data_IF_360679311379
#
_entry.id   IF_360679311379
#
_cell.length_a   1.000
_cell.length_b   1.000
_cell.length_c   1.000
_cell.angle_alpha   90.00
_cell.angle_beta   90.00
_cell.angle_gamma   90.00
#
_symmetry.space_group_name_H-M   'P 1'
#
loop_
_entity.id
_entity.type
_entity.pdbx_description
1 polymer ?
#
# COMPACT_ATOMS: atom_id res chain seq x y z
N UNK A 1 -39.33 -2.86 3.89
CA UNK A 1 -38.84 -3.77 4.68
C UNK A 1 -37.83 -3.53 5.82
N UNK A 2 -38.17 -3.10 6.76
CA UNK A 2 -37.03 -3.12 7.88
C UNK A 2 -36.77 -4.36 8.08
N UNK A 3 -35.27 -4.14 7.74
CA UNK A 3 -34.20 -5.37 8.46
C UNK A 3 -34.30 -5.39 9.78
N UNK A 4 -34.88 -6.13 10.60
CA UNK A 4 -34.60 -6.18 11.93
C UNK A 4 -33.13 -6.38 12.41
N UNK A 5 -32.13 -5.17 12.38
CA UNK A 5 -30.67 -5.45 12.30
C UNK A 5 -30.41 -6.00 13.20
N UNK A 6 -29.65 -7.57 12.94
CA UNK A 6 -29.68 -8.52 13.95
C UNK A 6 -28.16 -8.09 14.45
N UNK A 7 -27.78 -7.90 15.83
CA UNK A 7 -26.78 -7.77 16.42
C UNK A 7 -25.58 -8.17 15.87
N UNK A 8 -25.57 -9.66 15.72
CA UNK A 8 -24.63 -10.40 14.92
C UNK A 8 -23.92 -9.56 13.53
N UNK A 9 -24.94 -9.03 12.46
CA UNK A 9 -24.17 -7.98 11.65
C UNK A 9 -23.56 -6.82 11.53
N UNK A 10 -24.11 -5.74 12.57
CA UNK A 10 -23.28 -4.88 13.01
C UNK A 10 -21.98 -5.61 14.28
N UNK A 11 -22.13 -6.05 14.86
CA UNK A 11 -20.97 -6.99 15.56
C UNK A 11 -19.87 -7.15 14.48
N UNK A 12 -20.30 -8.45 12.92
CA UNK A 12 -19.39 -8.80 12.50
C UNK A 12 -18.86 -7.72 11.54
N UNK A 13 -19.58 -6.56 11.45
CA UNK A 13 -19.00 -5.44 10.63
C UNK A 13 -17.54 -5.03 11.39
N UNK A 14 -17.91 -4.40 12.74
CA UNK A 14 -17.11 -4.07 13.38
C UNK A 14 -15.72 -4.65 13.66
N UNK A 15 -15.89 -6.37 13.79
CA UNK A 15 -14.62 -7.36 13.80
C UNK A 15 -14.18 -7.04 12.59
N UNK A 16 -14.64 -7.23 11.23
CA UNK A 16 -14.00 -7.49 10.19
C UNK A 16 -13.36 -5.98 9.97
N UNK A 17 -13.55 -4.41 10.03
CA UNK A 17 -13.27 -3.49 9.81
C UNK A 17 -11.83 -3.39 11.07
N UNK A 18 -11.82 -3.97 12.32
CA UNK A 18 -10.75 -4.16 12.87
C UNK A 18 -9.37 -4.92 12.52
N UNK A 19 -10.03 -5.93 11.64
CA UNK A 19 -9.12 -6.75 11.07
C UNK A 19 -8.57 -5.73 9.70
N UNK A 20 -9.42 -5.60 9.22
CA UNK A 20 -8.80 -4.69 7.65
C UNK A 20 -7.77 -3.04 8.32
N UNK A 21 -8.59 -2.88 9.34
CA UNK A 21 -7.54 -2.22 10.25
C UNK A 21 -5.63 -2.52 10.40
N UNK A 22 -5.92 -3.87 10.72
CA UNK A 22 -4.91 -4.22 10.83
C UNK A 22 -3.42 -4.59 9.71
N UNK A 23 -5.05 -4.97 8.94
CA UNK A 23 -4.12 -5.33 7.47
C UNK A 23 -3.40 -4.73 6.65
N UNK A 24 -4.34 -3.33 6.81
CA UNK A 24 -3.62 -2.13 6.24
C UNK A 24 -2.43 -1.61 6.65
N UNK A 25 -2.95 -1.20 8.28
CA UNK A 25 -1.54 -0.75 9.05
C UNK A 25 -0.23 -1.40 8.66
N UNK A 26 -0.66 -2.96 8.64
CA UNK A 26 0.94 -3.67 8.82
C UNK A 26 1.06 -3.88 6.80
N UNK A 27 0.32 -3.77 6.16
CA UNK A 27 0.54 -3.70 4.67
C UNK A 27 1.02 -2.33 4.08
N UNK A 28 0.69 -1.41 4.73
CA UNK A 28 1.66 0.56 4.53
C UNK A 28 3.12 0.06 5.66
N UNK A 29 2.80 0.15 6.70
CA UNK A 29 4.41 -0.54 7.00
C UNK A 29 5.20 -1.34 6.67
N UNK A 30 5.11 -2.29 6.21
CA UNK A 30 5.71 -3.78 5.34
C UNK A 30 6.11 -3.03 4.08
N UNK A 31 7.12 -3.99 3.91
CA UNK A 31 7.31 -4.09 2.50
C UNK A 31 6.69 -3.76 0.70
N UNK A 32 6.69 -3.35 0.26
CA UNK A 32 5.53 -3.43 -1.16
C UNK A 32 6.58 -4.12 -2.57
N UNK A 33 7.86 -4.17 -2.07
CA UNK A 33 8.64 -4.63 -3.35
C UNK A 33 9.74 -5.49 -2.92
N UNK A 34 10.06 -7.02 -3.08
CA UNK A 34 11.51 -7.46 -2.71
C UNK A 34 12.33 -7.96 -4.11
N UNK A 35 13.44 -8.00 -3.75
CA UNK A 35 14.21 -8.55 -4.46
C UNK A 35 14.18 -10.14 -4.34
N UNK A 36 14.13 -10.99 -5.85
CA UNK A 36 14.20 -12.44 -6.03
C UNK A 36 15.30 -12.62 -5.61
N UNK A 37 16.20 -13.19 -4.62
CA UNK A 37 16.91 -13.68 -3.85
C UNK A 37 17.03 -14.96 -4.42
N UNK A 38 18.06 -15.36 -5.67
CA UNK A 38 17.85 -16.28 -6.36
C UNK A 38 19.40 -16.39 -6.71
N UNK A 39 20.76 -16.25 -6.32
CA UNK A 39 22.15 -16.10 -6.98
C UNK A 39 22.37 -14.89 -7.03
N UNK A 40 22.85 -14.53 -6.30
CA UNK A 40 23.68 -13.43 -6.76
C UNK A 40 25.13 -13.21 -7.75
N UNK A 41 24.65 -13.38 -8.72
CA UNK A 41 25.58 -13.07 -9.85
C UNK A 41 25.04 -12.64 -10.69
N UNK A 42 24.17 -11.86 -10.59
CA UNK A 42 23.91 -10.31 -11.81
C UNK A 42 23.94 -8.99 -10.98
N UNK A 43 24.26 -8.36 -11.98
CA UNK A 43 24.58 -7.21 -12.16
C UNK A 43 23.68 -6.51 -10.85
N UNK A 44 21.91 -6.09 -11.31
CA UNK A 44 21.38 -5.63 -10.38
C UNK A 44 21.45 -5.77 -8.98
N UNK A 45 21.75 -7.52 -8.52
CA UNK A 45 21.69 -7.53 -6.67
C UNK A 45 22.98 -6.52 -6.35
N UNK A 46 23.95 -6.54 -7.23
CA UNK A 46 25.29 -6.42 -6.06
C UNK A 46 25.07 -4.45 -6.72
N UNK A 47 24.29 -3.84 -7.53
CA UNK A 47 24.19 -2.73 -7.77
C UNK A 47 23.01 -2.08 -6.31
N UNK A 48 22.30 -3.00 -6.15
CA UNK A 48 21.03 -3.07 -5.72
C UNK A 48 21.78 -2.81 -3.54
N UNK A 49 22.84 -4.03 -3.73
CA UNK A 49 23.83 -4.21 -2.25
C UNK A 49 24.39 -3.33 -2.02
N UNK A 50 25.17 -2.36 -2.92
CA UNK A 50 26.39 -1.51 -2.95
C UNK A 50 25.60 0.11 -2.40
N UNK A 51 24.31 0.56 -3.49
CA UNK A 51 23.64 1.41 -3.34
C UNK A 51 22.94 1.62 -2.64
N UNK A 52 22.56 0.37 -1.64
CA UNK A 52 21.14 0.47 -0.18
C UNK A 52 21.89 -0.21 0.70
N UNK A 53 22.83 -0.28 0.90
CA UNK A 53 24.15 -0.34 1.99
C UNK A 53 23.22 -1.54 2.63
N UNK A 54 23.39 -2.63 2.01
CA UNK A 54 22.87 -4.16 2.14
C UNK A 54 20.76 -3.76 1.96
N UNK A 55 20.57 -3.57 1.03
CA UNK A 55 18.95 -3.08 1.49
C UNK A 55 18.01 -3.96 0.46
N UNK A 56 17.39 -5.08 1.08
CA UNK A 56 16.84 -5.87 0.42
C UNK A 56 15.09 -5.59 -0.50
N UNK A 57 14.54 -4.53 0.99
CA UNK A 57 13.21 -4.46 0.79
C UNK A 57 12.88 -2.78 0.25
N UNK A 58 11.87 -2.38 -0.34
CA UNK A 58 11.60 -1.82 -1.16
C UNK A 58 9.51 -1.43 -0.25
N UNK A 59 9.91 -0.35 0.57
CA UNK A 59 8.73 0.62 1.14
C UNK A 59 7.62 1.66 0.41
N UNK A 60 6.79 2.22 1.11
CA UNK A 60 6.05 2.89 0.03
C UNK A 60 6.98 4.63 0.85
N UNK A 61 7.89 4.34 1.89
CA UNK A 61 8.44 5.70 2.64
C UNK A 61 9.74 5.49 2.06
N UNK A 62 9.99 4.41 1.32
CA UNK A 62 11.77 4.71 0.77
C UNK A 62 12.30 2.82 1.02
N UNK A 63 13.89 2.67 1.01
CA UNK A 63 14.26 1.61 0.92
C UNK A 63 14.94 1.75 2.43
N UNK A 64 14.67 0.36 2.78
CA UNK A 64 15.20 -0.25 4.14
C UNK A 64 16.51 -1.29 4.05
N UNK A 65 17.40 -1.11 4.42
CA UNK A 65 18.57 -1.92 4.98
C UNK A 65 17.69 -3.87 5.26
N UNK A 66 17.04 -3.83 6.15
CA UNK A 66 16.41 -5.07 6.57
C UNK A 66 14.71 -4.65 6.44
N UNK A 67 14.13 -5.86 5.91
CA UNK A 67 12.71 -5.29 5.75
C UNK A 67 11.82 -5.80 7.03
N UNK A 68 12.40 -6.33 7.98
CA UNK A 68 12.35 -6.40 9.35
C UNK A 68 12.10 -5.31 10.58
N UNK A 69 13.31 -4.53 10.24
CA UNK A 69 13.80 -3.18 11.34
C UNK A 69 13.56 -2.10 11.29
N UNK A 70 13.47 -1.75 12.26
CA UNK A 70 12.79 0.04 12.15
C UNK A 70 13.92 0.72 12.08
N UNK A 71 15.04 0.96 11.15
CA UNK A 71 15.63 2.08 10.73
C UNK A 71 15.40 2.19 9.22
N UNK A 72 15.13 3.65 8.78
CA UNK A 72 15.17 3.24 7.15
C UNK A 72 16.78 4.62 7.34
N UNK A 73 17.49 3.65 6.00
CA UNK A 73 18.71 3.93 5.77
C UNK A 73 19.02 4.74 4.64
N UNK A 74 17.80 5.67 3.81
CA UNK A 74 17.56 6.79 2.93
C UNK A 74 16.37 7.54 3.95
N UNK A 75 16.69 8.89 3.12
CA UNK A 75 16.02 10.15 3.13
C UNK A 75 14.61 10.22 2.60
N UNK A 76 13.75 9.54 2.80
CA UNK A 76 12.38 9.32 2.44
C UNK A 76 12.67 8.68 0.93
N UNK A 77 10.96 8.65 0.48
CA UNK A 77 10.44 8.70 -1.01
C UNK A 77 11.26 9.55 -1.94
N UNK A 78 11.49 11.31 -1.34
CA UNK A 78 12.14 12.15 -2.43
C UNK A 78 13.09 11.93 -2.23
N UNK A 79 14.20 11.89 -1.96
CA UNK A 79 15.87 11.50 -2.47
C UNK A 79 16.21 9.65 -2.90
N UNK A 80 14.76 9.35 -2.75
CA UNK A 80 15.21 8.23 -3.27
C UNK A 80 14.49 8.33 -4.74
N UNK A 81 13.77 8.65 -5.34
CA UNK A 81 13.26 8.87 -6.54
C UNK A 81 13.57 10.29 -7.36
N UNK A 82 14.93 11.27 -6.74
CA UNK A 82 14.99 12.47 -7.30
C UNK A 82 15.23 12.46 -8.70
N UNK A 83 15.39 11.26 -9.17
CA UNK A 83 15.94 11.13 -10.61
C UNK A 83 14.62 10.62 -11.16
N UNK A 84 13.96 10.22 -10.89
CA UNK A 84 12.27 9.57 -11.53
C UNK A 84 11.28 10.64 -10.75
N UNK A 85 11.26 12.01 -11.47
CA UNK A 85 10.26 12.57 -11.10
C UNK A 85 8.87 12.19 -11.20
N UNK A 86 8.50 11.23 -12.30
CA UNK A 86 6.65 10.60 -12.12
C UNK A 86 6.67 9.73 -11.08
N UNK A 87 8.03 8.80 -11.00
CA UNK A 87 7.65 7.48 -9.88
C UNK A 87 8.07 8.65 -8.78
N UNK A 88 8.29 9.42 -8.29
CA UNK A 88 8.24 10.12 -7.28
C UNK A 88 7.25 10.57 -6.72
N UNK A 89 6.37 11.04 -7.86
CA UNK A 89 4.84 11.82 -7.59
C UNK A 89 3.87 10.36 -7.76
N UNK A 90 4.47 9.61 -8.20
CA UNK A 90 3.31 8.16 -7.61
C UNK A 90 3.45 7.91 -6.07
N UNK A 91 4.93 7.52 -6.08
CA UNK A 91 4.64 7.10 -4.71
C UNK A 91 4.21 8.10 -3.77
N UNK A 92 4.81 9.63 -3.87
CA UNK A 92 4.31 10.38 -2.98
C UNK A 92 2.46 10.14 -2.86
N UNK A 93 1.71 9.71 -3.76
CA UNK A 93 0.25 9.57 -4.27
C UNK A 93 -0.24 8.37 -3.02
N UNK A 94 0.74 7.38 -3.59
CA UNK A 94 -0.03 6.36 -3.12
C UNK A 94 0.58 6.21 -1.23
N UNK A 95 1.49 7.16 -0.91
CA UNK A 95 2.02 7.25 0.63
C UNK A 95 0.72 8.13 0.98
N UNK A 96 0.00 9.09 1.01
CA UNK A 96 -0.89 9.92 1.51
C UNK A 96 -1.89 9.56 0.74
N UNK A 97 -2.83 8.48 0.08
CA UNK A 97 -3.79 7.85 0.20
C UNK A 97 -3.72 6.49 1.59
N UNK A 98 -2.60 6.00 1.50
CA UNK A 98 -2.25 4.66 2.28
C UNK A 98 -2.47 5.75 3.76
N UNK A 99 -2.27 6.92 3.99
CA UNK A 99 -1.96 7.13 5.81
C UNK A 99 -4.06 7.83 5.55
N UNK A 100 -4.23 8.23 4.53
CA UNK A 100 -5.75 8.36 4.16
C UNK A 100 -6.70 7.30 4.57
N UNK A 101 -6.29 6.41 3.80
CA UNK A 101 -7.05 4.93 3.42
C UNK A 101 -6.89 4.62 5.43
N UNK A 102 -5.65 4.81 6.00
CA UNK A 102 -5.81 4.36 7.80
C UNK A 102 -6.93 5.26 8.55
N UNK A 103 -6.62 6.46 8.31
CA UNK A 103 -7.34 6.84 8.63
C UNK A 103 -8.66 7.10 8.95
N UNK A 104 -9.20 7.03 7.72
CA UNK A 104 -10.97 6.14 7.15
C UNK A 104 -11.05 5.21 7.92
N UNK A 105 -10.62 4.05 7.87
CA UNK A 105 -11.13 3.00 8.52
C UNK A 105 -10.52 2.93 10.08
N UNK A 106 -9.97 3.79 10.29
CA UNK A 106 -10.09 3.76 11.95
C UNK A 106 -11.44 4.46 12.56
N UNK A 107 -11.41 5.69 11.62
CA UNK A 107 -13.00 6.79 11.97
C UNK A 107 -14.13 5.40 11.43
N UNK A 108 -13.98 4.69 10.90
CA UNK A 108 -15.10 3.71 10.47
C UNK A 108 -15.18 2.75 11.89
N UNK A 109 -14.24 2.26 12.63
CA UNK A 109 -14.10 1.20 13.62
C UNK A 109 -14.88 2.02 14.66
N UNK A 110 -14.56 3.29 14.88
CA UNK A 110 -14.66 4.18 16.11
C UNK A 110 -16.32 4.66 15.70
N UNK A 111 -16.72 4.78 14.41
CA UNK A 111 -18.04 4.85 14.05
C UNK A 111 -18.75 3.52 13.89
N UNK A 112 -18.44 2.74 13.82
CA UNK A 112 -18.65 1.08 14.31
C UNK A 112 -19.18 0.61 15.68
N UNK A 113 -18.59 1.25 16.48
CA UNK A 113 -18.52 1.13 17.81
C UNK A 113 -19.75 1.86 18.41
N UNK A 114 -19.81 3.08 17.79
CA UNK A 114 -20.73 3.84 18.23
C UNK A 114 -22.10 3.83 17.63
N UNK A 115 -22.30 2.98 16.13
CA UNK A 115 -23.78 2.24 15.80
C UNK A 115 -23.82 1.21 16.91
N UNK A 116 -22.93 0.37 17.18
CA UNK A 116 -23.40 -0.85 18.65
C UNK A 116 -24.18 -0.01 19.65
N UNK A 117 -23.48 1.08 19.85
CA UNK A 117 -24.30 1.53 21.17
C UNK A 117 -25.97 2.19 20.94
N UNK A 118 -26.27 2.99 19.52
CA UNK A 118 -27.54 4.04 19.74
C UNK A 118 -27.95 4.10 18.62
N UNK A 119 -27.68 4.56 17.44
CA UNK A 119 -27.50 5.47 16.49
C UNK A 119 -27.61 4.61 14.48
N UNK A 120 -28.73 4.44 14.54
CA UNK A 120 -29.00 3.71 13.21
C UNK A 120 -28.26 4.63 11.48
N UNK A 121 -28.55 5.76 11.86
CA UNK A 121 -28.09 7.23 11.18
C UNK A 121 -26.74 6.95 10.64
N UNK A 122 -26.41 6.60 11.52
CA UNK A 122 -24.29 6.19 11.40
C UNK A 122 -23.88 4.89 10.05
N UNK A 123 -25.25 4.17 9.49
CA UNK A 123 -25.23 3.12 8.97
C UNK A 123 -24.89 4.03 7.18
N UNK A 124 -25.41 4.58 6.84
CA UNK A 124 -25.13 5.29 5.93
C UNK A 124 -23.86 6.19 5.59
N UNK A 125 -23.93 6.49 6.72
CA UNK A 125 -22.24 7.53 7.36
C UNK A 125 -21.14 6.61 7.29
N UNK A 126 -21.24 5.32 7.24
CA UNK A 126 -20.21 3.95 7.64
C UNK A 126 -20.31 3.57 6.25
N UNK A 127 -21.41 3.22 5.33
CA UNK A 127 -21.52 3.00 3.98
C UNK A 127 -20.61 3.94 3.10
N UNK A 128 -20.65 5.20 3.45
CA UNK A 128 -20.14 6.25 2.45
C UNK A 128 -18.66 6.11 2.85
N UNK A 129 -18.30 5.70 4.19
CA UNK A 129 -16.74 5.97 4.86
C UNK A 129 -16.04 4.22 3.77
N UNK A 130 -16.84 3.02 3.67
CA UNK A 130 -16.34 1.90 3.67
C UNK A 130 -16.07 2.29 1.99
N UNK A 131 -16.69 2.71 0.99
CA UNK A 131 -17.14 3.45 -0.02
C UNK A 131 -15.76 4.17 -0.93
N UNK A 132 -15.38 5.19 0.14
CA UNK A 132 -14.59 6.18 -0.09
C UNK A 132 -12.85 5.54 0.49
N UNK A 133 -13.03 4.18 1.04
CA UNK A 133 -12.01 3.27 1.91
C UNK A 133 -11.62 2.62 0.55
N UNK A 134 -12.62 1.67 -0.07
CA UNK A 134 -12.46 0.82 -0.99
C UNK A 134 -12.04 1.74 -2.19
N UNK A 135 -12.05 3.01 -2.28
CA UNK A 135 -11.85 3.65 -3.80
C UNK A 135 -10.22 3.96 -3.40
N UNK A 136 -10.34 4.44 -2.23
CA UNK A 136 -8.41 5.16 -2.20
C UNK A 136 -7.47 3.78 -1.95
N UNK A 137 -7.93 3.00 -1.93
CA UNK A 137 -7.18 1.59 -1.38
C UNK A 137 -6.82 1.00 -3.01
N UNK A 138 -8.11 0.88 -3.93
CA UNK A 138 -8.05 0.56 -4.83
C UNK A 138 -6.76 1.28 -5.71
N UNK A 139 -7.23 2.71 -5.44
CA UNK A 139 -5.92 3.26 -6.40
C UNK A 139 -4.69 3.25 -5.88
N UNK A 140 -4.23 2.88 -4.55
CA UNK A 140 -2.84 2.84 -3.68
C UNK A 140 -2.65 1.85 -4.25
N UNK A 141 -3.16 0.61 -4.38
CA UNK A 141 -2.69 -0.54 -5.30
C UNK A 141 -2.54 -1.03 -6.31
N UNK A 142 -3.40 0.19 -6.88
CA UNK A 142 -2.89 0.47 -8.60
C UNK A 142 -1.60 0.90 -8.83
N UNK A 143 -1.82 2.13 -8.26
CA UNK A 143 -0.35 2.83 -8.22
C UNK A 143 0.82 2.02 -8.01
N UNK A 144 1.08 1.09 -6.99
CA UNK A 144 2.12 0.33 -6.45
C UNK A 144 2.70 -0.96 -8.27
N UNK A 145 1.23 -1.51 -8.57
CA UNK A 145 1.07 -2.16 -9.37
C UNK A 145 1.83 -1.15 -10.75
N UNK A 146 1.36 -0.08 -10.82
CA UNK A 146 1.54 0.44 -11.89
C UNK A 146 3.59 0.89 -12.35
N UNK A 147 3.72 1.09 -11.23
CA UNK A 147 5.01 1.30 -11.29
C UNK A 147 6.49 0.22 -11.11
N UNK A 148 5.77 -1.30 -10.73
CA UNK A 148 6.21 -2.63 -11.57
C UNK A 148 5.90 -2.47 -12.83
N UNK A 149 5.05 -2.67 -13.43
CA UNK A 149 4.93 -3.01 -15.12
C UNK A 149 5.18 -2.01 -16.07
N UNK A 150 4.58 -0.47 -15.42
CA UNK A 150 4.96 0.42 -16.65
C UNK A 150 6.55 1.12 -16.30
N UNK A 151 7.19 1.40 -16.56
CA UNK A 151 8.35 2.56 -16.97
C UNK A 151 7.98 4.03 -17.25
N UNK A 152 7.54 4.69 -16.20
CA UNK A 152 6.70 6.33 -16.11
C UNK A 152 7.26 7.40 -16.29
N UNK A 153 8.48 6.93 -16.60
CA UNK A 153 9.17 7.87 -16.73
C UNK A 153 9.58 7.86 -18.40
N UNK A 154 9.70 9.15 -18.99
CA UNK A 154 9.84 9.48 -20.09
C UNK A 154 11.41 8.27 -21.00
N UNK A 155 11.44 7.85 -22.32
CA UNK A 155 12.20 7.15 -22.31
C UNK A 155 14.13 8.12 -22.36
N UNK A 156 13.95 9.39 -22.56
CA UNK A 156 15.20 10.36 -22.09
C UNK A 156 15.75 10.08 -20.35
N UNK A 157 14.39 10.23 -19.67
CA UNK A 157 14.80 10.30 -18.25
C UNK A 157 15.44 8.64 -18.05
N UNK A 158 14.74 7.55 -18.52
CA UNK A 158 14.89 5.92 -18.53
C UNK A 158 16.55 6.11 -18.62
N UNK A 159 17.11 6.63 -19.48
CA UNK A 159 18.56 6.51 -20.37
C UNK A 159 19.57 7.12 -19.59
N UNK A 160 18.84 8.37 -19.21
CA UNK A 160 20.02 9.17 -18.35
C UNK A 160 20.25 8.89 -17.29
N UNK A 161 19.26 8.41 -16.63
CA UNK A 161 19.42 7.16 -15.23
C UNK A 161 20.34 5.87 -15.61
N UNK A 162 20.21 5.38 -17.25
CA UNK A 162 21.14 4.56 -17.07
C UNK A 162 22.29 4.90 -17.57
N UNK A 163 22.69 6.05 -18.23
CA UNK A 163 24.03 6.32 -18.86
C UNK A 163 24.99 7.24 -17.37
N UNK A 164 23.88 7.73 -16.60
CA UNK A 164 24.63 8.15 -15.38
C UNK A 164 25.25 7.23 -13.93
N UNK A 165 25.30 5.80 -14.72
CA UNK A 165 25.84 4.93 -14.11
C UNK A 165 25.09 4.90 -12.53
N UNK A 166 23.80 5.45 -12.34
CA UNK A 166 23.15 5.41 -11.21
C UNK A 166 22.08 4.00 -10.81
N UNK A 167 22.52 3.64 -9.74
CA UNK A 167 22.20 2.21 -9.25
C UNK A 167 20.71 1.72 -9.16
N UNK A 168 19.57 3.16 -9.73
CA UNK A 168 18.38 2.56 -9.90
C UNK A 168 17.85 3.43 -10.89
N UNK A 169 17.29 2.84 -11.84
CA UNK A 169 17.21 2.56 -13.16
C UNK A 169 15.48 3.75 -12.64
N UNK A 170 14.94 4.20 -13.74
CA UNK A 170 13.51 4.84 -13.65
C UNK A 170 12.72 3.51 -14.44
N UNK A 171 13.04 2.33 -14.99
CA UNK A 171 12.50 1.28 -15.99
C UNK A 171 11.72 1.04 -15.06
N UNK A 172 10.81 0.00 -15.37
CA UNK A 172 9.94 -1.01 -14.47
C UNK A 172 10.31 -2.46 -13.86
N UNK A 173 9.70 -2.03 -12.73
CA UNK A 173 10.49 -3.04 -11.61
C UNK A 173 10.49 -4.41 -11.79
N UNK A 174 9.34 -5.13 -12.79
CA UNK A 174 9.39 -6.04 -13.69
C UNK A 174 10.45 -6.79 -14.33
N UNK A 175 11.07 -5.73 -15.03
CA UNK A 175 12.34 -6.31 -15.56
C UNK A 175 13.44 -6.22 -15.17
N UNK A 176 13.88 -6.38 -13.32
CA UNK A 176 14.57 -5.85 -12.51
C UNK A 176 14.99 -6.62 -11.33
N UNK A 177 14.35 -7.60 -12.07
CA UNK A 177 14.33 -8.98 -10.79
C UNK A 177 13.58 -8.60 -9.33
N UNK A 178 12.57 -7.54 -9.18
CA UNK A 178 11.79 -7.93 -7.93
C UNK A 178 10.45 -8.39 -8.65
N UNK A 179 9.97 -8.77 -7.30
CA UNK A 179 8.50 -9.37 -6.77
C UNK A 179 7.73 -8.47 -5.84
N UNK A 180 6.56 -9.02 -5.83
CA UNK A 180 5.66 -8.36 -4.74
C UNK A 180 6.22 -8.46 -3.48
N UNK A 181 6.13 -7.56 -2.46
CA UNK A 181 6.67 -7.77 -1.10
C UNK A 181 5.08 -8.25 -0.30
N UNK A 182 5.52 -8.27 0.91
CA UNK A 182 4.11 -8.62 2.05
C UNK A 182 3.59 -7.96 2.18
N UNK A 183 3.53 -6.44 2.13
CA UNK A 183 3.06 -5.66 2.58
C UNK A 183 1.66 -4.97 1.75
N UNK A 184 2.53 -5.26 0.36
CA UNK A 184 1.20 -5.28 -1.10
C UNK A 184 0.39 -6.27 -0.99
N UNK A 185 0.63 -7.85 -1.04
CA UNK A 185 -0.43 -8.92 -0.65
C UNK A 185 -1.50 -8.46 0.89
N UNK A 186 -0.54 -7.72 2.31
CA UNK A 186 -1.85 -7.11 2.77
C UNK A 186 -2.99 -6.19 2.23
N UNK A 187 -2.63 -5.10 1.69
CA UNK A 187 -3.10 -3.90 1.45
C UNK A 187 -4.09 -4.66 0.17
N UNK A 188 -3.92 -5.68 -0.31
CA UNK A 188 -4.89 -6.17 -1.35
C UNK A 188 -5.89 -6.83 -1.08
N UNK A 189 -5.47 -7.86 0.29
CA UNK A 189 -6.12 -8.40 1.03
C UNK A 189 -6.88 -7.76 1.83
N UNK A 190 -6.51 -6.87 2.70
CA UNK A 190 -7.57 -5.27 3.24
C UNK A 190 -8.40 -4.79 2.33
N UNK A 191 -8.04 -4.50 1.44
CA UNK A 191 -9.25 -3.99 -0.19
C UNK A 191 -10.65 -5.08 -0.33
N UNK A 192 -10.09 -6.22 -0.38
CA UNK A 192 -11.00 -7.51 -0.81
C UNK A 192 -12.16 -7.63 0.45
N UNK A 193 -11.28 -7.40 1.51
CA UNK A 193 -12.36 -7.70 2.91
C UNK A 193 -12.98 -6.71 2.87
N UNK A 194 -12.56 -5.11 2.44
CA UNK A 194 -13.14 -4.19 2.73
C UNK A 194 -15.01 -4.22 1.95
N UNK A 195 -14.43 -5.10 0.63
CA UNK A 195 -15.73 -5.37 -0.40
C UNK A 195 -16.83 -6.14 0.40
N UNK A 196 -16.29 -6.89 1.31
CA UNK A 196 -17.20 -7.95 1.68
C UNK A 196 -17.70 -7.42 2.78
N UNK A 197 -17.10 -6.44 3.47
CA UNK A 197 -17.41 -5.82 4.76
C UNK A 197 -18.37 -4.58 4.36
N UNK A 198 -18.56 -4.09 3.29
CA UNK A 198 -19.39 -3.05 2.50
C UNK A 198 -21.21 -3.77 2.33
N UNK A 199 -20.90 -4.87 1.66
CA UNK A 199 -21.87 -6.35 1.62
C UNK A 199 -22.75 -6.53 2.40
N UNK A 200 -21.95 -6.59 3.74
CA UNK A 200 -22.93 -7.33 4.79
C UNK A 200 -23.29 -6.27 5.76
N UNK A 201 -22.78 -4.89 5.51
CA UNK A 201 -23.50 -3.55 5.66
C UNK A 201 -24.92 -3.28 4.87
N UNK A 202 -24.82 -3.44 3.66
CA UNK A 202 -25.51 -3.54 2.49
C UNK A 202 -27.22 -4.53 2.90
N UNK A 203 -26.29 -5.56 2.83
CA UNK A 203 -27.66 -6.67 3.36
C UNK A 203 -28.29 -6.88 4.11
N UNK A 204 -28.29 -6.28 5.42
CA UNK A 204 -28.42 -6.26 6.54
C UNK A 204 -29.51 -5.09 6.62
#
# INVERSE_FOLDING_TARGET
MCCKESRVSSITYVVLEFIILILILFGTAFDQYRLKSQNSNGSVAAVVENAFNNGNCVTLWGAKQQCYTGGYSLNGTKAFWDNCPERQRQFRAAEVLSIASVGLVALSVVCGILFLCCCTCVRYFLFVLGLLNFATLCVTWALVVDGFIGAQDSDGVVRASQDANDTLTCAAMNSQDYRYGVGFCLLVAGWGLQFFNGIILIAC
#
